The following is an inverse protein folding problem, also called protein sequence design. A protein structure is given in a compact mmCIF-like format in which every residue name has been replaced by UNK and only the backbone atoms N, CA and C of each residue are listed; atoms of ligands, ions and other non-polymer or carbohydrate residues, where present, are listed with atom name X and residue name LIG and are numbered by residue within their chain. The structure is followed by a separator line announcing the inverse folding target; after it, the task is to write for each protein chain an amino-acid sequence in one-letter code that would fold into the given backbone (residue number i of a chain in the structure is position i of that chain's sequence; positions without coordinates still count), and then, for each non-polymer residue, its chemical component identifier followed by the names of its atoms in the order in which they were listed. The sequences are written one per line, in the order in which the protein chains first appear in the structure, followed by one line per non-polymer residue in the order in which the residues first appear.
data_IF_196359849949
#
_entry.id   IF_196359849949
#
_cell.length_a   1.000
_cell.length_b   1.000
_cell.length_c   1.000
_cell.angle_alpha   90.00
_cell.angle_beta   90.00
_cell.angle_gamma   90.00
#
_symmetry.space_group_name_H-M   'P 1'
#
loop_
_entity.id
_entity.type
_entity.pdbx_description
1 polymer ?
#
# COMPACT_ATOMS: atom_id res chain seq x y z
N UNK A 1 -5.91 10.64 14.67
CA UNK A 1 -6.08 9.91 15.84
C UNK A 1 -4.03 8.79 15.56
N UNK A 2 -3.72 8.70 16.83
CA UNK A 2 -2.27 8.06 16.54
C UNK A 2 -2.82 6.60 16.79
N UNK A 3 -2.81 5.76 16.17
CA UNK A 3 -2.60 3.97 16.23
C UNK A 3 -1.39 3.79 16.20
N UNK A 4 -1.29 3.18 17.36
CA UNK A 4 0.36 3.15 17.69
C UNK A 4 0.38 1.32 17.21
N UNK A 5 1.38 1.34 15.52
CA UNK A 5 1.68 -0.26 15.15
C UNK A 5 2.66 -1.04 16.23
N UNK A 6 1.71 -1.29 17.53
CA UNK A 6 1.91 -1.50 18.59
C UNK A 6 2.88 -3.13 18.86
N UNK A 7 3.17 -3.34 17.31
CA UNK A 7 4.50 -4.60 17.43
C UNK A 7 5.38 -4.60 16.88
N UNK A 8 6.15 -2.98 16.52
CA UNK A 8 6.90 -2.71 16.19
C UNK A 8 7.58 -0.71 16.25
N UNK A 9 6.67 -0.38 17.05
CA UNK A 9 6.92 1.11 17.36
C UNK A 9 7.83 2.36 16.27
N UNK A 10 7.15 1.85 15.14
CA UNK A 10 7.14 2.61 14.44
C UNK A 10 6.27 3.66 14.15
N UNK A 11 6.46 4.88 14.35
CA UNK A 11 5.67 6.30 14.12
C UNK A 11 5.45 6.28 12.60
N UNK A 12 4.83 5.60 11.68
CA UNK A 12 4.52 6.13 10.28
C UNK A 12 4.54 7.74 10.58
N UNK A 13 5.28 8.94 9.85
CA UNK A 13 4.66 9.97 9.46
C UNK A 13 3.52 10.38 9.31
N UNK A 14 3.18 11.71 9.18
CA UNK A 14 1.63 12.68 8.88
C UNK A 14 1.04 11.79 7.88
N UNK A 15 -0.47 11.38 7.63
CA UNK A 15 -0.92 11.06 6.56
C UNK A 15 -1.54 12.58 6.15
N UNK A 16 -1.62 12.75 4.63
CA UNK A 16 -3.01 13.41 4.06
C UNK A 16 -3.71 12.33 3.38
N UNK A 17 -5.13 12.55 4.44
CA UNK A 17 -5.71 11.87 3.69
C UNK A 17 -6.54 12.72 2.86
N UNK A 18 -6.89 11.96 1.36
CA UNK A 18 -7.86 12.50 0.35
C UNK A 18 -9.17 11.42 -0.35
N UNK A 19 -10.17 11.88 0.03
CA UNK A 19 -11.71 11.35 -0.68
C UNK A 19 -11.75 11.95 -1.97
N UNK A 20 -12.19 11.24 -3.19
CA UNK A 20 -12.26 11.50 -4.46
C UNK A 20 -13.74 11.24 -4.48
N UNK A 21 -14.50 12.15 -4.66
CA UNK A 21 -16.30 12.61 -4.06
C UNK A 21 -16.57 11.73 -5.39
N UNK A 22 -17.96 11.55 -5.11
CA UNK A 22 -19.28 11.13 -6.33
C UNK A 22 -19.12 11.42 -7.54
N UNK A 23 -18.47 11.32 -8.29
CA UNK A 23 -18.72 11.91 -10.03
C UNK A 23 -17.57 12.99 -10.51
N UNK A 24 -16.55 12.76 -9.34
CA UNK A 24 -14.83 13.40 -9.55
C UNK A 24 -14.11 12.37 -10.61
N UNK A 25 -13.34 13.05 -11.49
CA UNK A 25 -12.61 12.13 -11.91
C UNK A 25 -11.41 11.64 -10.91
N UNK A 26 -11.39 10.06 -11.29
CA UNK A 26 -10.67 9.38 -10.89
C UNK A 26 -11.21 8.37 -9.54
N UNK A 27 -12.85 8.54 -9.81
CA UNK A 27 -13.15 7.72 -8.50
C UNK A 27 -13.32 6.31 -9.04
N UNK A 28 -12.77 5.67 -10.58
CA UNK A 28 -12.67 4.30 -11.04
C UNK A 28 -10.77 4.64 -11.24
N UNK A 29 -9.78 4.10 -10.49
CA UNK A 29 -8.44 4.03 -10.80
C UNK A 29 -8.11 2.93 -11.75
N UNK A 30 -7.84 3.34 -13.30
CA UNK A 30 -7.66 2.61 -14.06
C UNK A 30 -6.23 2.59 -13.86
N UNK A 31 -5.65 1.21 -13.97
CA UNK A 31 -4.54 0.47 -13.55
C UNK A 31 -3.49 0.28 -14.91
N UNK A 32 -2.42 0.45 -15.14
CA UNK A 32 -1.62 0.39 -16.14
C UNK A 32 -1.69 -0.96 -17.17
N UNK A 33 -1.90 -1.45 -18.42
CA UNK A 33 -2.38 -2.53 -18.54
C UNK A 33 -1.54 -3.29 -18.56
N UNK A 34 -2.14 -4.42 -18.59
CA UNK A 34 -1.31 -5.87 -18.13
C UNK A 34 -0.17 -5.89 -17.24
N UNK A 35 0.52 -4.83 -16.48
CA UNK A 35 1.10 -4.84 -14.87
C UNK A 35 0.45 -4.34 -14.05
N UNK A 36 -0.75 -3.61 -14.06
CA UNK A 36 -1.98 -3.64 -13.10
C UNK A 36 -1.10 -2.43 -12.17
N UNK A 37 0.03 -1.54 -12.01
CA UNK A 37 0.67 -0.68 -11.91
C UNK A 37 0.45 0.77 -11.79
N UNK A 38 0.79 1.27 -10.76
CA UNK A 38 1.10 2.95 -11.15
C UNK A 38 -0.26 3.51 -12.04
N UNK A 39 -0.89 3.45 -13.13
CA UNK A 39 -1.82 3.86 -13.87
C UNK A 39 -2.35 5.38 -13.38
N UNK A 40 -3.63 5.43 -13.61
CA UNK A 40 -4.23 6.68 -12.98
C UNK A 40 -3.45 6.88 -11.44
N UNK A 41 -2.85 5.99 -10.85
CA UNK A 41 -2.67 6.44 -9.35
C UNK A 41 -1.59 7.56 -9.43
N UNK A 42 -0.31 7.88 -10.13
CA UNK A 42 0.58 8.14 -10.49
C UNK A 42 -0.15 9.65 -11.06
N UNK A 43 -0.96 9.49 -11.70
CA UNK A 43 -1.73 10.74 -12.08
C UNK A 43 -2.57 11.55 -10.81
N UNK A 44 -3.02 11.13 -9.88
CA UNK A 44 -3.79 11.89 -9.15
C UNK A 44 -2.84 11.83 -7.75
N UNK A 45 -1.75 11.40 -7.56
CA UNK A 45 -0.60 11.91 -6.97
C UNK A 45 -0.29 13.46 -6.92
N UNK A 46 0.58 13.23 -8.21
CA UNK A 46 0.77 14.70 -8.99
C UNK A 46 -0.08 16.05 -8.95
N UNK A 47 -1.52 15.45 -8.94
CA UNK A 47 -2.49 16.44 -8.99
C UNK A 47 -3.31 16.88 -7.69
N UNK A 48 -2.83 15.87 -6.46
CA UNK A 48 -2.80 16.78 -5.07
C UNK A 48 -2.05 17.79 -4.77
N UNK A 49 -2.28 18.36 -3.81
CA UNK A 49 -2.11 19.00 -2.82
C UNK A 49 -0.80 18.79 -1.66
N UNK A 50 -0.18 17.68 -1.78
CA UNK A 50 0.88 17.16 -0.76
C UNK A 50 1.25 17.54 0.05
N UNK A 51 0.49 16.63 1.48
CA UNK A 51 0.68 17.78 2.49
C UNK A 51 2.36 17.16 2.85
N UNK A 52 3.62 18.43 3.32
CA UNK A 52 4.89 18.36 3.23
C UNK A 52 5.19 17.19 4.58
N UNK A 53 6.45 16.14 3.98
CA UNK A 53 6.44 15.53 5.13
C UNK A 53 5.53 14.57 5.92
N UNK A 54 4.59 14.08 5.17
CA UNK A 54 3.35 13.03 5.10
C UNK A 54 3.39 11.69 3.63
N UNK A 55 2.54 10.93 3.71
CA UNK A 55 1.96 9.94 3.08
C UNK A 55 0.88 10.56 2.66
N UNK A 56 1.04 10.34 1.50
CA UNK A 56 -0.50 10.98 0.90
C UNK A 56 -0.98 9.40 0.81
N UNK A 57 -2.55 9.07 1.44
CA UNK A 57 -3.47 8.18 1.27
C UNK A 57 -5.11 8.73 0.79
N UNK A 58 -5.17 7.88 -0.73
CA UNK A 58 -6.14 8.52 -1.66
C UNK A 58 -7.09 7.35 -1.66
N UNK A 59 -8.61 7.45 -1.24
CA UNK A 59 -9.49 6.85 -1.22
C UNK A 59 -10.79 7.05 -2.45
N UNK A 60 -10.87 5.84 -2.86
CA UNK A 60 -11.38 5.56 -3.98
C UNK A 60 -12.28 4.81 -4.07
N UNK A 61 -13.72 5.26 -5.22
CA UNK A 61 -14.64 3.43 -5.27
C UNK A 61 -14.14 2.58 -5.40
N UNK A 62 -12.89 2.63 -6.41
CA UNK A 62 -12.97 0.87 -7.23
C UNK A 62 -11.44 1.74 -7.87
N UNK A 63 -10.50 0.55 -8.29
CA UNK A 63 -9.75 0.30 -9.10
C UNK A 63 -9.64 -0.91 -9.98
N UNK A 64 -9.55 -1.02 -11.24
CA UNK A 64 -9.17 -1.47 -12.38
C UNK A 64 -8.27 -1.62 -13.47
N UNK A 65 -7.42 -3.01 -13.01
CA UNK A 65 -6.53 -3.54 -14.42
C UNK A 65 -7.20 -3.71 -15.70
N UNK A 66 -7.18 -3.58 -16.97
CA UNK A 66 -6.88 -4.17 -18.05
C UNK A 66 -6.24 -4.75 -18.45
N UNK A 67 -6.43 -6.23 -18.86
CA UNK A 67 -5.17 -6.92 -19.31
C UNK A 67 -6.07 -7.23 -21.14
N UNK A 68 -5.41 -6.59 -21.65
CA UNK A 68 -6.07 -6.79 -23.58
C UNK A 68 -7.14 -6.50 -23.65
N UNK A 69 -7.36 -5.25 -22.67
CA UNK A 69 -8.84 -4.88 -22.85
C UNK A 69 -9.81 -5.07 -22.45
N UNK A 70 -9.79 -6.00 -21.61
CA UNK A 70 -10.64 -6.85 -20.73
C UNK A 70 -10.17 -6.40 -19.63
N UNK A 71 -10.90 -6.35 -18.69
CA UNK A 71 -11.15 -6.13 -17.11
C UNK A 71 -10.99 -6.94 -16.58
N UNK A 72 -9.68 -7.38 -15.94
CA UNK A 72 -9.17 -8.96 -15.57
C UNK A 72 -9.50 -8.91 -14.04
N UNK A 73 -9.51 -7.79 -13.26
CA UNK A 73 -9.67 -7.49 -11.98
C UNK A 73 -10.34 -6.38 -11.78
N UNK A 74 -11.38 -6.25 -11.17
CA UNK A 74 -12.36 -5.21 -10.74
C UNK A 74 -12.24 -5.92 -9.27
N UNK A 75 -11.94 -5.12 -8.29
CA UNK A 75 -11.50 -5.57 -7.01
C UNK A 75 -10.36 -5.46 -6.42
N UNK A 76 -8.94 -4.54 -5.69
CA UNK A 76 -8.09 -4.35 -5.57
C UNK A 76 -8.61 -3.46 -4.45
N UNK A 77 -8.11 -3.87 -3.28
CA UNK A 77 -8.53 -3.14 -1.85
C UNK A 77 -7.46 -2.44 -1.68
N UNK A 78 -6.36 -2.18 -1.84
CA UNK A 78 -5.51 -1.35 -2.18
C UNK A 78 -4.63 -1.50 -3.05
N UNK A 79 -3.41 -0.22 -2.76
CA UNK A 79 -2.48 0.00 -4.21
C UNK A 79 -1.34 0.84 -3.60
N UNK A 80 -0.24 0.38 -3.43
CA UNK A 80 0.85 1.12 -3.47
C UNK A 80 1.63 1.54 -4.41
N UNK A 81 1.29 2.95 -4.62
CA UNK A 81 2.33 3.28 -6.11
C UNK A 81 3.46 2.96 -6.58
N UNK A 82 4.33 2.60 -5.44
CA UNK A 82 5.76 1.88 -5.69
C UNK A 82 6.20 0.89 -4.47
N UNK A 83 7.19 0.01 -4.77
CA UNK A 83 7.83 -0.46 -3.81
C UNK A 83 9.29 -0.83 -3.93
N UNK A 84 10.30 0.24 -3.18
CA UNK A 84 9.52 1.10 -2.23
C UNK A 84 9.32 2.34 -2.66
N UNK A 85 8.41 3.63 -2.21
CA UNK A 85 7.88 4.59 -2.91
C UNK A 85 8.86 5.25 -2.74
N UNK A 86 8.86 6.61 -3.19
CA UNK A 86 9.35 7.73 -2.71
C UNK A 86 8.80 9.15 -2.51
N UNK A 87 8.67 9.00 -1.11
CA UNK A 87 7.51 9.86 -0.51
C UNK A 87 8.41 11.47 0.10
N UNK A 88 9.42 11.42 0.05
CA UNK A 88 10.48 12.56 -0.17
C UNK A 88 10.43 14.03 -1.60
N UNK A 89 10.23 13.35 -2.61
CA UNK A 89 9.67 14.07 -4.16
C UNK A 89 8.47 14.75 -3.18
N UNK A 90 8.00 15.74 -3.15
CA UNK A 90 6.44 16.47 -2.64
C UNK A 90 5.74 16.25 -4.20
N UNK A 91 4.43 15.84 -3.78
CA UNK A 91 3.81 15.58 -5.50
C UNK A 91 4.59 14.87 -6.03
N UNK A 92 5.40 14.17 -5.70
CA UNK A 92 5.82 12.77 -6.66
C UNK A 92 4.81 11.35 -7.01
N UNK A 93 4.64 11.18 -8.07
CA UNK A 93 3.79 10.11 -8.50
C UNK A 93 3.93 8.45 -7.38
N UNK A 94 5.04 8.44 -6.84
CA UNK A 94 5.30 7.29 -6.10
C UNK A 94 5.47 7.55 -5.00
N UNK A 95 4.72 8.49 -4.13
CA UNK A 95 4.46 9.00 -2.78
C UNK A 95 3.80 8.57 -2.20
N UNK A 96 2.58 7.40 -2.51
CA UNK A 96 1.37 7.71 -1.84
C UNK A 96 0.81 6.10 -2.12
N UNK A 97 -0.63 6.08 -1.66
CA UNK A 97 -1.13 4.42 -1.37
C UNK A 97 -2.33 4.96 -1.70
N UNK A 98 -3.39 4.16 -2.60
CA UNK A 98 -5.10 4.06 -2.43
C UNK A 98 -5.45 2.83 -2.05
N UNK A 99 -6.76 3.07 -1.11
CA UNK A 99 -7.81 2.27 -1.15
C UNK A 99 -9.52 2.44 -2.13
N UNK A 100 -9.93 1.46 -2.06
CA UNK A 100 -10.92 0.89 -3.18
C UNK A 100 -11.96 0.94 -1.88
N UNK A 101 -12.49 2.03 -1.90
CA UNK A 101 -13.58 2.01 -0.54
C UNK A 101 -15.27 0.79 -1.11
N UNK A 102 -15.27 1.08 -2.24
CA UNK A 102 -16.53 0.36 -2.89
C UNK A 102 -15.88 -1.35 -2.80
N UNK A 103 -14.63 -1.68 -2.66
CA UNK A 103 -14.39 -2.79 -2.56
C UNK A 103 -14.13 -3.16 -1.14
N UNK A 104 -13.97 -2.41 -0.02
CA UNK A 104 -13.50 -2.61 1.29
C UNK A 104 -14.91 -2.53 1.99
N UNK A 105 -15.59 -1.43 1.44
CA UNK A 105 -17.14 -1.45 1.76
C UNK A 105 -17.01 -0.60 2.97
N UNK A 106 -18.31 -0.24 4.13
CA UNK A 106 -18.27 0.89 5.15
C UNK A 106 -17.66 0.34 6.51
N UNK A 107 -16.39 -0.93 6.28
CA UNK A 107 -15.37 -1.60 7.84
C UNK A 107 -14.47 -0.72 7.87
N UNK A 108 -14.44 0.01 8.73
CA UNK A 108 -13.17 1.17 8.80
C UNK A 108 -12.09 0.13 9.65
N UNK A 109 -12.06 -0.91 9.77
CA UNK A 109 -11.30 -2.00 10.24
C UNK A 109 -10.64 -2.36 9.06
N UNK A 110 -11.27 -2.95 8.03
CA UNK A 110 -10.69 -3.45 6.65
C UNK A 110 -10.08 -2.32 6.34
N UNK A 111 -10.86 -0.84 5.89
CA UNK A 111 -9.91 0.35 5.52
C UNK A 111 -8.60 0.52 6.06
N UNK A 112 -8.30 0.50 7.51
CA UNK A 112 -7.21 0.65 8.75
C UNK A 112 -6.40 -0.46 7.96
N UNK A 113 -6.42 -1.35 8.37
CA UNK A 113 -5.77 -2.91 7.48
C UNK A 113 -5.35 -2.58 6.17
N UNK A 114 -5.80 -2.11 5.38
CA UNK A 114 -5.56 -2.03 4.16
C UNK A 114 -4.67 -0.58 3.75
N UNK A 115 -4.56 0.30 4.35
CA UNK A 115 -3.83 1.29 4.67
C UNK A 115 -2.50 1.00 5.18
N UNK A 116 -2.55 0.23 6.25
CA UNK A 116 -1.32 -0.62 6.64
C UNK A 116 -0.50 -1.30 6.07
N UNK A 117 -1.76 -2.70 5.14
CA UNK A 117 -0.84 -3.22 3.72
C UNK A 117 -0.33 -2.40 3.01
N UNK A 118 -1.11 -1.34 2.53
CA UNK A 118 -0.41 -0.84 1.35
C UNK A 118 1.27 0.36 2.15
N UNK A 119 1.16 0.52 2.83
CA UNK A 119 2.13 1.44 3.61
C UNK A 119 3.37 0.68 4.04
N UNK A 120 2.97 -1.19 3.94
CA UNK A 120 4.38 -1.88 4.27
C UNK A 120 4.83 -2.17 2.62
N UNK A 121 4.28 -1.96 1.65
CA UNK A 121 4.59 -1.80 0.67
C UNK A 121 5.30 -0.61 -0.02
N UNK A 122 5.23 0.49 0.70
CA UNK A 122 5.58 2.06 0.05
C UNK A 122 6.54 2.03 1.00
N UNK A 123 6.83 0.98 1.62
CA UNK A 123 7.92 0.85 2.76
C UNK A 123 9.04 -0.16 2.41
N UNK A 124 8.71 -0.65 1.75
CA UNK A 124 9.39 -1.80 0.96
C UNK A 124 9.23 -3.04 1.00
N UNK A 125 8.22 -3.45 1.91
CA UNK A 125 7.57 -5.09 2.12
C UNK A 125 7.47 -5.31 0.68
N UNK A 126 7.70 -6.77 0.82
CA UNK A 126 6.69 -7.57 -0.74
C UNK A 126 5.04 -8.44 0.21
N UNK A 127 4.50 -9.10 -0.81
CA UNK A 127 4.09 -10.08 -0.28
C UNK A 127 4.43 -10.89 0.55
N UNK A 128 4.06 -11.93 1.39
CA UNK A 128 5.03 -13.21 1.78
C UNK A 128 5.01 -14.30 0.68
N UNK A 129 3.83 -13.82 -0.09
CA UNK A 129 3.58 -15.30 -0.85
C UNK A 129 2.54 -13.97 -2.41
N UNK A 130 3.55 -14.16 -3.23
CA UNK A 130 2.91 -13.20 -4.84
C UNK A 130 1.93 -14.45 -4.81
N UNK A 131 0.42 -13.68 -5.97
CA UNK A 131 -0.45 -14.59 -6.36
C UNK A 131 0.23 -14.38 -8.05
N UNK A 132 0.83 -15.64 -8.35
CA UNK A 132 1.20 -15.76 -9.32
C UNK A 132 -0.19 -16.23 -10.26
N UNK A 133 -0.25 -16.19 -11.50
CA UNK A 133 -1.83 -16.49 -12.60
C UNK A 133 -1.00 -17.78 -13.29
N UNK A 134 -1.89 -18.59 -12.95
CA UNK A 134 -1.30 -19.94 -13.90
C UNK A 134 -0.72 -21.44 -12.91
N UNK A 135 0.28 -22.43 -13.63
CA UNK A 135 0.82 -23.12 -13.36
C UNK A 135 2.39 -22.76 -12.45
N UNK A 136 2.62 -21.35 -12.43
CA UNK A 136 4.22 -21.15 -12.32
C UNK A 136 4.45 -21.21 -10.89
N UNK A 137 5.79 -21.96 -10.11
CA UNK A 137 5.93 -21.54 -9.04
C UNK A 137 5.90 -20.35 -8.06
N UNK A 138 5.32 -20.49 -6.81
CA UNK A 138 4.94 -19.48 -6.02
C UNK A 138 6.18 -18.04 -5.90
N UNK A 139 5.65 -17.02 -5.83
CA UNK A 139 7.43 -16.16 -5.43
C UNK A 139 6.83 -16.03 -4.03
N UNK A 140 8.26 -15.99 -3.10
CA UNK A 140 7.79 -15.59 -1.50
C UNK A 140 9.12 -14.44 -1.51
N UNK A 141 8.85 -13.44 -0.26
CA UNK A 141 8.80 -12.50 0.20
C UNK A 141 11.07 -12.82 -0.08
N UNK A 142 11.94 -12.59 0.57
CA UNK A 142 13.15 -12.40 1.08
C UNK A 142 14.04 -13.03 1.66
N UNK A 143 12.78 -12.55 3.35
CA UNK A 143 12.77 -12.19 4.37
C UNK A 143 12.89 -13.33 5.20
N UNK A 144 13.93 -13.88 5.35
CA UNK A 144 13.87 -15.36 5.94
C UNK A 144 13.36 -15.65 7.14
N UNK A 145 12.93 -14.86 8.05
CA UNK A 145 12.18 -15.53 8.78
C UNK A 145 9.97 -15.46 8.70
N UNK A 146 9.77 -15.21 7.17
CA UNK A 146 8.93 -15.17 6.75
C UNK A 146 8.65 -16.66 6.19
N UNK A 147 7.45 -17.50 6.55
CA UNK A 147 7.60 -18.82 6.03
C UNK A 147 7.32 -18.58 4.54
N UNK A 148 8.11 -19.45 3.71
CA UNK A 148 7.47 -19.99 2.80
C UNK A 148 6.31 -21.05 2.34
N UNK A 149 5.29 -20.77 2.76
CA UNK A 149 4.44 -21.50 2.85
C UNK A 149 2.70 -20.91 2.32
N UNK A 150 1.98 -21.20 1.16
CA UNK A 150 0.42 -20.67 1.30
C UNK A 150 -0.92 -19.96 2.20
N UNK A 151 -0.26 -20.86 3.05
CA UNK A 151 -1.29 -20.72 4.66
C UNK A 151 -1.10 -19.71 5.55
N UNK A 152 0.30 -19.10 4.92
CA UNK A 152 0.41 -18.40 6.07
C UNK A 152 0.13 -16.89 5.86
N UNK A 153 -1.75 -16.89 6.31
CA UNK A 153 -2.41 -16.03 5.88
C UNK A 153 -2.00 -15.18 7.21
N UNK A 154 -1.59 -15.24 8.15
CA UNK A 154 -1.47 -14.75 9.81
C UNK A 154 -0.62 -13.30 9.81
N UNK A 155 -0.31 -13.01 8.71
CA UNK A 155 0.26 -11.46 8.56
C UNK A 155 0.13 -10.54 7.68
N UNK A 156 0.62 -9.41 8.05
CA UNK A 156 -0.23 -8.38 7.70
C UNK A 156 -0.10 -7.83 5.49
N UNK A 157 1.21 -8.32 5.52
CA UNK A 157 1.66 -8.69 4.53
C UNK A 157 1.27 -9.95 3.46
N UNK A 158 0.22 -10.90 3.92
CA UNK A 158 -0.16 -11.61 2.78
C UNK A 158 -0.97 -11.37 2.34
N UNK A 159 -1.22 -11.41 0.72
CA UNK A 159 -2.13 -11.17 -0.63
C UNK A 159 -3.35 -11.64 -0.13
N UNK A 160 -3.47 -12.78 0.55
CA UNK A 160 -4.83 -13.34 1.31
C UNK A 160 -5.32 -12.90 2.39
N UNK A 161 -5.19 -11.70 2.66
CA UNK A 161 -4.69 -11.27 4.42
C UNK A 161 -5.93 -11.55 5.05
N UNK A 162 -5.88 -12.43 6.38
CA UNK A 162 -6.67 -12.76 6.88
C UNK A 162 -6.99 -11.50 8.29
N UNK A 163 -7.42 -10.02 8.05
CA UNK A 163 -7.75 -8.95 9.08
C UNK A 163 -6.48 -8.99 10.27
N UNK A 164 -4.86 -9.40 9.75
CA UNK A 164 -3.95 -9.94 10.85
C UNK A 164 -3.00 -8.45 10.52
N UNK A 165 -2.70 -7.89 12.17
CA UNK A 165 -2.02 -6.53 11.70
C UNK A 165 -0.57 -7.41 12.31
N UNK A 166 -0.21 -8.60 12.11
CA UNK A 166 1.29 -8.86 12.33
C UNK A 166 2.50 -8.47 11.26
N UNK A 167 3.58 -8.31 11.69
CA UNK A 167 4.54 -8.67 11.18
C UNK A 167 5.81 -9.52 11.53
N UNK A 168 7.05 -10.28 11.08
CA UNK A 168 7.86 -10.70 11.68
C UNK A 168 8.55 -9.93 12.05
N UNK A 169 9.85 -10.50 12.88
CA UNK A 169 10.95 -9.45 13.04
C UNK A 169 11.46 -8.54 11.96
N UNK A 170 12.15 -9.72 10.57
CA UNK A 170 12.79 -9.44 9.53
C UNK A 170 12.13 -8.23 8.62
N UNK A 171 10.93 -8.43 8.38
CA UNK A 171 10.31 -7.11 8.12
C UNK A 171 10.63 -5.98 9.10
N UNK A 172 9.88 -6.24 10.33
CA UNK A 172 10.08 -4.63 11.48
C UNK A 172 11.31 -4.24 10.89
N UNK A 173 12.45 -5.43 10.85
CA UNK A 173 14.15 -4.92 10.74
C UNK A 173 13.93 -3.46 9.55
N UNK A 174 13.38 -4.35 8.35
CA UNK A 174 13.09 -3.82 7.06
C UNK A 174 12.79 -1.96 7.22
N UNK A 175 11.09 -2.35 7.84
CA UNK A 175 10.50 -1.14 8.54
C UNK A 175 11.95 -0.01 8.81
N UNK A 176 12.23 -0.43 10.21
CA UNK A 176 13.40 0.49 11.02
C UNK A 176 13.59 0.97 10.26
N UNK A 177 14.93 0.36 9.09
CA UNK A 177 16.19 0.99 8.36
C UNK A 177 15.49 1.54 7.19
N UNK A 178 14.53 1.35 6.92
CA UNK A 178 13.41 2.68 5.53
C UNK A 178 14.08 4.15 5.95
N UNK A 179 14.48 4.86 5.38
CA UNK A 179 15.15 6.11 5.17
C UNK A 179 14.10 6.93 5.92
N UNK A 180 13.03 7.03 5.60
CA UNK A 180 12.06 7.84 6.06
C UNK A 180 11.49 7.68 7.80
N UNK A 181 11.88 7.08 8.08
CA UNK A 181 11.23 6.28 9.16
C UNK A 181 12.54 7.06 10.21
N UNK A 182 13.93 7.10 9.54
CA UNK A 182 15.02 7.51 10.22
C UNK A 182 14.85 9.13 10.56
N UNK A 183 14.50 10.05 9.61
CA UNK A 183 14.39 11.25 9.43
C UNK A 183 14.04 12.54 10.65
N UNK A 184 12.98 11.36 11.84
CA UNK A 184 12.18 12.24 12.46
C UNK A 184 12.71 12.93 13.83
N UNK A 185 14.15 13.08 13.80
CA UNK A 185 14.74 13.47 14.74
C UNK A 185 15.72 14.22 14.95
N UNK A 186 16.16 15.18 13.68
CA UNK A 186 17.56 15.65 13.58
C UNK A 186 16.80 17.29 13.36
N UNK A 187 16.33 17.42 13.79
CA UNK A 187 16.01 19.21 13.56
C UNK A 187 16.25 19.71 15.28
N UNK A 188 18.05 19.59 14.73
CA UNK A 188 18.49 20.93 15.81
C UNK A 188 18.27 21.78 15.85
N UNK A 189 18.48 22.71 17.17
CA UNK A 189 18.35 23.59 17.81
C UNK A 189 19.15 24.63 16.92
#
# INVERSE_FOLDING_TARGET
MSETFGAVAVDVVAAGLFDVEDGEAWQTLVLEPDLCEDGDLATVLRALAPTPGAVDVVFVDRMQCLVRGATLVDGFAGLAAAIPGDVLTEGGPHGGVAVALGVVGDDAAAAAHTVAHELGHLLGLFHTMELVSGTDPPIYDVISDTPDQPSFTDNLMSAAPQASSSLTDGQAFVLAINPWLAAGDDQGP
#
